data_IF_458468216565
#
_entry.id   IF_458468216565
#
_cell.length_a   1.000
_cell.length_b   1.000
_cell.length_c   1.000
_cell.angle_alpha   90.00
_cell.angle_beta   90.00
_cell.angle_gamma   90.00
#
_symmetry.space_group_name_H-M   'P 1'
#
loop_
_entity.id
_entity.type
_entity.pdbx_description
1 polymer ?
#
# COMPACT_ATOMS: atom_id res chain seq x y z
N UNK A 1 1.89 -5.16 13.74
CA UNK A 1 0.58 -5.15 13.62
C UNK A 1 0.61 -3.91 12.51
N UNK A 2 -0.37 -4.46 11.33
CA UNK A 2 -0.92 -3.95 10.07
C UNK A 2 -1.82 -2.69 10.32
N UNK A 3 -1.15 -1.53 10.91
CA UNK A 3 -2.32 -0.31 11.18
C UNK A 3 -2.29 0.60 9.56
N UNK A 4 -3.57 1.00 9.85
CA UNK A 4 -4.10 2.23 8.75
C UNK A 4 -3.76 3.63 9.51
N UNK A 5 -2.74 4.51 8.89
CA UNK A 5 -2.81 5.79 9.54
C UNK A 5 -3.66 6.86 8.78
N UNK A 6 -4.45 7.33 9.65
CA UNK A 6 -5.90 8.03 9.03
C UNK A 6 -5.76 9.14 9.37
N UNK A 7 -4.47 10.28 9.09
CA UNK A 7 -5.13 11.75 9.74
C UNK A 7 -5.86 12.16 9.19
N UNK A 8 -6.52 13.54 9.68
CA UNK A 8 -7.64 14.23 9.65
C UNK A 8 -7.53 15.25 8.64
N UNK A 9 -7.44 14.78 7.10
CA UNK A 9 -7.22 15.92 6.35
C UNK A 9 -6.07 16.21 5.52
N UNK A 10 -4.97 14.89 5.73
CA UNK A 10 -3.59 14.51 5.16
C UNK A 10 -4.22 13.95 3.94
N UNK A 11 -3.76 14.57 2.72
CA UNK A 11 -3.75 13.88 1.36
C UNK A 11 -2.27 13.37 1.11
N UNK A 12 -2.50 11.95 0.98
CA UNK A 12 -0.86 10.76 0.56
C UNK A 12 -1.12 10.90 -0.87
N UNK A 13 -0.37 11.87 -1.67
CA UNK A 13 -0.73 11.68 -2.82
C UNK A 13 1.10 10.71 -3.44
N UNK A 14 2.05 10.96 -2.65
CA UNK A 14 3.00 9.57 -3.05
C UNK A 14 3.47 8.69 -2.35
N UNK A 15 3.74 7.88 -2.54
CA UNK A 15 4.23 6.37 -1.77
C UNK A 15 5.16 6.52 -0.73
N UNK A 16 6.39 7.53 -0.86
CA UNK A 16 6.78 8.23 0.18
C UNK A 16 6.72 9.05 1.56
N UNK A 17 5.61 9.56 1.24
CA UNK A 17 4.78 10.74 2.37
C UNK A 17 3.93 9.14 3.17
N UNK A 18 3.85 7.97 2.32
CA UNK A 18 3.06 7.32 3.40
C UNK A 18 3.97 6.59 4.47
N UNK A 19 4.73 6.36 3.61
CA UNK A 19 6.22 5.28 4.04
C UNK A 19 6.69 6.45 5.14
N UNK A 20 6.97 7.85 5.17
CA UNK A 20 7.80 8.37 5.89
C UNK A 20 6.97 8.68 7.89
N UNK A 21 5.86 8.05 7.65
CA UNK A 21 4.79 7.77 9.07
C UNK A 21 5.31 6.95 10.11
N UNK A 22 6.18 5.87 9.65
CA UNK A 22 6.44 4.94 10.56
C UNK A 22 8.26 4.69 10.05
N UNK A 23 8.17 4.40 11.83
CA UNK A 23 9.55 3.20 11.68
C UNK A 23 9.97 2.57 11.20
N UNK A 24 10.01 1.59 10.20
CA UNK A 24 11.04 0.31 10.12
C UNK A 24 11.73 -0.12 10.84
N UNK A 25 13.01 0.81 11.10
CA UNK A 25 13.82 0.22 11.86
C UNK A 25 13.32 -0.61 13.70
N UNK A 26 12.24 0.51 13.96
CA UNK A 26 11.59 0.08 15.67
C UNK A 26 10.29 -0.73 15.25
N UNK A 27 10.19 -1.22 13.84
CA UNK A 27 8.59 -1.42 13.42
C UNK A 27 7.58 -0.77 14.18
N UNK A 28 7.26 0.63 14.26
CA UNK A 28 6.38 1.47 14.80
C UNK A 28 5.68 2.36 14.26
N UNK A 29 4.70 3.12 14.88
CA UNK A 29 4.31 4.30 14.80
C UNK A 29 4.98 5.57 15.38
N UNK A 30 5.64 6.73 14.97
CA UNK A 30 6.20 7.58 16.03
C UNK A 30 5.23 8.30 16.98
N UNK A 31 6.23 8.22 18.67
CA UNK A 31 5.02 8.44 19.20
C UNK A 31 4.10 10.07 18.87
N UNK A 32 5.10 11.00 18.10
CA UNK A 32 4.41 11.97 17.27
C UNK A 32 3.07 11.69 16.28
N UNK A 33 2.69 10.60 16.08
CA UNK A 33 1.39 10.12 15.42
C UNK A 33 0.62 9.83 16.65
N UNK A 34 -0.64 10.52 16.72
CA UNK A 34 -1.92 10.31 17.47
C UNK A 34 -2.76 9.45 17.80
N UNK A 35 -2.85 8.63 18.97
CA UNK A 35 -3.41 7.01 19.09
C UNK A 35 -4.94 7.12 18.12
N UNK A 36 -5.66 8.73 18.50
CA UNK A 36 -6.89 8.47 17.77
C UNK A 36 -6.69 8.40 15.98
N UNK A 37 -5.22 8.42 15.32
CA UNK A 37 -5.31 8.60 14.10
C UNK A 37 -4.89 7.23 13.40
N UNK A 38 -4.69 6.16 14.44
CA UNK A 38 -4.16 5.20 13.96
C UNK A 38 -5.22 3.99 13.77
N UNK A 39 -5.79 3.39 13.33
CA UNK A 39 -7.10 2.61 12.91
C UNK A 39 -6.71 0.98 12.61
N UNK A 40 -6.68 -0.15 13.30
CA UNK A 40 -6.98 -1.62 13.17
C UNK A 40 -7.81 -2.06 12.02
N UNK A 41 -8.12 -1.86 10.97
CA UNK A 41 -8.14 -1.93 9.72
C UNK A 41 -7.52 -2.81 9.17
N UNK A 42 -6.74 -2.69 8.95
CA UNK A 42 -5.82 -4.18 7.83
C UNK A 42 -6.37 -5.09 8.43
N UNK A 43 -6.74 -6.34 7.70
CA UNK A 43 -6.99 -7.18 8.24
C UNK A 43 -8.37 -7.59 9.17
N UNK A 44 -9.14 -6.84 9.46
CA UNK A 44 -10.23 -7.16 10.15
C UNK A 44 -11.04 -6.82 8.88
N UNK A 45 -12.93 -6.85 9.92
CA UNK A 45 -13.77 -6.74 8.56
C UNK A 45 -13.70 -7.50 6.96
N UNK A 46 -13.01 -8.03 6.99
CA UNK A 46 -12.52 -8.49 5.42
C UNK A 46 -13.85 -8.51 4.80
N UNK A 47 -15.30 -8.79 5.02
CA UNK A 47 -16.61 -8.75 4.13
C UNK A 47 -17.24 -7.89 3.91
N UNK A 48 -16.84 -6.30 4.78
CA UNK A 48 -17.21 -5.98 4.27
C UNK A 48 -16.97 -4.44 3.26
N UNK A 49 -15.64 -4.76 2.86
CA UNK A 49 -15.34 -4.19 0.99
C UNK A 49 -14.49 -2.44 1.51
N UNK A 50 -14.58 -2.03 2.76
CA UNK A 50 -14.06 -0.81 2.97
C UNK A 50 -12.60 -0.73 2.19
N UNK A 51 -12.28 -0.01 1.53
CA UNK A 51 -10.53 -0.34 1.21
C UNK A 51 -9.74 0.35 2.43
N UNK A 52 -9.88 0.27 3.96
CA UNK A 52 -9.01 -0.10 5.12
C UNK A 52 -9.02 -0.96 5.42
N UNK A 53 -10.04 -2.63 5.03
CA UNK A 53 -10.00 -3.67 5.63
C UNK A 53 -9.29 -4.65 4.23
N UNK A 54 -10.08 -4.01 3.47
CA UNK A 54 -9.50 -5.24 2.06
C UNK A 54 -9.09 -4.45 0.66
N UNK A 55 -8.47 -3.29 0.84
CA UNK A 55 -8.07 -2.59 0.07
C UNK A 55 -6.86 -2.85 -0.42
N UNK A 56 -6.24 -3.20 -1.79
CA UNK A 56 -5.31 -3.34 -2.38
C UNK A 56 -4.35 -2.54 -3.21
N UNK A 57 -3.34 -1.76 -2.84
CA UNK A 57 -2.84 -0.58 -3.93
C UNK A 57 -1.33 -1.48 -3.96
N UNK A 58 -0.93 -1.26 -5.61
CA UNK A 58 0.43 -1.58 -6.17
C UNK A 58 1.18 -0.46 -6.34
N UNK A 59 0.92 0.62 -5.57
CA UNK A 59 2.51 1.96 -5.75
C UNK A 59 3.24 1.64 -5.02
N UNK A 60 3.44 0.64 -3.50
CA UNK A 60 4.94 0.85 -2.91
C UNK A 60 4.92 -1.05 -2.47
N UNK A 61 5.86 -1.51 -2.63
CA UNK A 61 6.89 -2.28 -2.50
C UNK A 61 5.66 -3.51 -1.47
N UNK A 62 5.86 -5.16 -1.09
CA UNK A 62 5.25 -5.17 -0.43
C UNK A 62 6.15 -4.77 1.43
N UNK A 63 5.73 -4.69 2.30
CA UNK A 63 6.22 -4.21 3.61
C UNK A 63 7.18 -2.94 3.71
N UNK A 64 6.80 -2.62 2.34
CA UNK A 64 7.80 -1.02 2.22
C UNK A 64 7.52 0.08 2.85
N UNK A 65 5.58 0.25 2.80
CA UNK A 65 4.74 1.27 3.38
C UNK A 65 3.81 0.97 4.68
N UNK A 66 3.20 1.02 5.19
CA UNK A 66 2.17 1.32 5.51
C UNK A 66 1.14 2.03 4.75
N UNK A 67 -0.56 1.47 5.59
CA UNK A 67 -1.33 1.84 4.72
C UNK A 67 -1.42 3.34 5.56
N UNK A 68 -2.27 4.24 4.76
CA UNK A 68 -2.51 5.96 4.58
C UNK A 68 -3.80 5.83 4.09
N UNK A 69 -4.61 6.02 4.70
CA UNK A 69 -5.85 7.12 5.05
C UNK A 69 -6.05 8.44 4.88
N UNK A 70 -6.58 9.07 3.91
CA UNK A 70 -7.19 10.70 3.71
C UNK A 70 -8.12 10.79 5.11
N UNK A 71 -8.65 10.03 5.53
CA UNK A 71 -9.46 10.22 6.76
C UNK A 71 -9.65 9.30 7.31
N UNK A 72 -10.10 9.76 8.45
CA UNK A 72 -10.52 8.75 9.71
C UNK A 72 -12.04 7.68 9.23
N UNK A 73 -12.23 7.51 7.95
CA UNK A 73 -13.14 6.58 7.16
C UNK A 73 -12.51 5.58 6.67
N UNK A 74 -13.05 3.94 6.75
CA UNK A 74 -12.69 2.94 6.33
C UNK A 74 -13.24 2.95 5.16
N UNK A 75 -14.30 3.39 4.70
CA UNK A 75 -13.69 3.16 3.02
C UNK A 75 -13.26 4.55 2.29
N UNK A 76 -12.06 5.17 2.88
CA UNK A 76 -11.81 6.11 2.36
C UNK A 76 -10.76 6.04 1.42
N UNK A 77 -10.68 7.42 0.68
CA UNK A 77 -9.39 6.92 -0.34
C UNK A 77 -8.40 7.10 0.45
N UNK A 78 -6.87 6.18 -0.19
CA UNK A 78 -5.84 5.80 0.60
C UNK A 78 -5.25 5.10 -0.21
N UNK A 79 -3.80 5.18 0.35
CA UNK A 79 -2.82 4.07 -0.13
C UNK A 79 -2.52 3.11 0.77
N UNK A 80 -3.20 1.66 0.19
CA UNK A 80 -2.79 0.07 0.86
C UNK A 80 -2.11 -0.35 0.29
N UNK A 81 -0.94 -0.49 0.62
CA UNK A 81 -0.27 -1.39 0.25
C UNK A 81 0.15 -2.48 0.54
N UNK A 82 0.75 -3.76 -0.14
CA UNK A 82 0.27 -5.15 0.83
C UNK A 82 1.18 -5.15 1.66
N UNK A 83 0.92 -6.27 2.72
CA UNK A 83 1.78 -6.39 4.28
C UNK A 83 1.62 -8.00 4.47
N UNK A 84 2.49 -8.04 5.17
CA UNK A 84 2.71 -9.45 5.79
C UNK A 84 3.17 -9.81 6.93
N UNK A 85 3.29 -10.46 7.68
CA UNK A 85 4.39 -10.77 8.37
C UNK A 85 5.28 -12.32 8.14
N UNK A 86 5.16 -12.80 6.89
CA UNK A 86 6.25 -13.50 6.39
C UNK A 86 7.43 -12.89 6.02
N UNK A 87 8.50 -13.71 5.68
CA UNK A 87 10.02 -13.38 5.48
C UNK A 87 10.16 -12.78 4.30
N UNK A 88 10.33 -11.27 3.88
CA UNK A 88 10.38 -11.36 2.48
C UNK A 88 9.47 -11.27 1.42
N UNK A 89 8.41 -10.73 1.78
CA UNK A 89 7.60 -10.81 0.75
C UNK A 89 6.27 -10.87 1.30
N UNK A 90 5.30 -11.20 0.98
CA UNK A 90 3.54 -11.41 0.84
C UNK A 90 3.09 -12.78 -0.61
N UNK A 91 2.17 -13.54 0.34
CA UNK A 91 1.62 -14.57 -0.78
C UNK A 91 0.87 -13.44 -1.86
N UNK A 92 0.30 -13.69 -2.91
CA UNK A 92 -0.56 -13.07 -3.59
C UNK A 92 -1.52 -13.98 -4.19
N UNK A 93 -2.71 -13.90 -4.56
CA UNK A 93 -3.41 -14.61 -5.23
C UNK A 93 -4.17 -13.67 -6.17
N UNK A 94 -4.35 -14.18 -8.07
CA UNK A 94 -4.28 -12.78 -8.87
C UNK A 94 -5.60 -13.51 -9.33
N UNK A 95 -6.45 -12.90 -10.14
CA UNK A 95 -8.01 -12.50 -10.61
C UNK A 95 -7.97 -14.09 -11.44
N UNK A 96 -6.54 -14.90 -12.19
CA UNK A 96 -6.29 -16.05 -13.38
C UNK A 96 -6.54 -17.13 -11.79
N UNK A 97 -6.63 -16.66 -10.85
CA UNK A 97 -6.56 -18.09 -9.33
C UNK A 97 -4.96 -18.58 -9.20
N UNK A 98 -3.45 -18.33 -10.00
CA UNK A 98 -2.69 -17.99 -10.18
C UNK A 98 -2.27 -17.36 -8.71
N UNK A 99 -1.09 -18.61 -7.58
CA UNK A 99 -0.83 -18.12 -6.26
C UNK A 99 0.53 -17.63 -6.84
N UNK A 100 1.23 -16.56 -5.97
CA UNK A 100 2.80 -16.21 -6.20
C UNK A 100 2.86 -15.59 -5.47
N UNK A 101 4.30 -15.85 -4.61
CA UNK A 101 5.01 -14.97 -4.05
C UNK A 101 5.42 -14.03 -4.21
N UNK A 102 5.72 -12.56 -3.60
CA UNK A 102 5.77 -10.99 -4.24
C UNK A 102 6.84 -10.87 -3.49
N UNK A 103 8.36 -10.70 -3.95
CA UNK A 103 9.04 -10.31 -3.05
C UNK A 103 8.98 -8.86 -2.33
N UNK A 104 9.71 -8.53 -1.33
CA UNK A 104 9.79 -7.06 -1.07
C UNK A 104 10.79 -6.22 -1.62
N UNK A 105 11.43 -6.97 -2.74
CA UNK A 105 12.66 -6.22 -3.60
C UNK A 105 12.08 -6.41 -4.72
N UNK A 106 10.69 -6.76 -5.19
CA UNK A 106 10.08 -6.05 -6.68
C UNK A 106 10.04 -4.95 -6.99
N UNK A 107 10.26 -4.72 -8.19
CA UNK A 107 10.81 -3.20 -8.30
C UNK A 107 9.33 -2.60 -8.50
N UNK A 108 9.10 -1.80 -7.75
CA UNK A 108 7.95 -0.19 -7.36
C UNK A 108 8.36 0.75 -7.88
N UNK A 109 9.39 0.89 -8.75
CA UNK A 109 9.46 2.31 -9.03
C UNK A 109 9.46 3.29 -8.33
N UNK A 110 9.05 4.41 -9.30
CA UNK A 110 9.85 5.72 -8.66
C UNK A 110 8.89 6.18 -7.40
N UNK A 111 9.46 5.92 -5.87
CA UNK A 111 8.34 6.04 -4.71
C UNK A 111 7.87 7.53 -3.78
N UNK A 112 8.41 8.66 -5.22
CA UNK A 112 7.99 10.32 -5.13
C UNK A 112 6.78 10.34 -6.33
N UNK A 113 6.64 9.98 -7.03
CA UNK A 113 5.55 9.79 -7.75
C UNK A 113 4.55 10.40 -7.60
N UNK A 114 3.36 11.24 -7.95
CA UNK A 114 2.34 11.23 -7.38
C UNK A 114 1.07 10.09 -8.42
N UNK A 115 0.50 9.38 -7.45
CA UNK A 115 -0.40 8.96 -7.95
C UNK A 115 -1.53 8.91 -7.85
N UNK A 116 -2.26 9.93 -7.96
CA UNK A 116 -3.56 10.91 -8.37
C UNK A 116 -3.33 11.12 -9.63
N UNK A 117 -4.45 11.32 -10.38
CA UNK A 117 -4.44 12.28 -11.97
C UNK A 117 -3.42 11.06 -12.75
N UNK A 118 -2.83 10.12 -12.65
CA UNK A 118 -1.96 9.53 -13.79
C UNK A 118 -2.83 9.18 -14.80
N UNK A 119 -1.80 9.82 -15.85
CA UNK A 119 -1.97 9.70 -17.34
C UNK A 119 -0.93 8.26 -18.17
N UNK A 120 -1.26 7.42 -18.95
CA UNK A 120 -0.62 6.54 -19.04
C UNK A 120 0.12 5.90 -18.17
N UNK A 121 1.50 4.84 -18.73
CA UNK A 121 2.38 3.94 -17.90
C UNK A 121 2.09 4.10 -16.72
N UNK A 122 2.36 2.61 -15.62
CA UNK A 122 2.38 3.41 -14.05
C UNK A 122 3.98 3.74 -13.39
N UNK A 123 4.13 4.21 -12.65
CA UNK A 123 5.52 5.10 -12.49
C UNK A 123 5.79 3.94 -11.22
N UNK A 124 5.11 3.16 -10.84
CA UNK A 124 5.53 2.07 -9.91
C UNK A 124 6.09 1.01 -10.55
N UNK A 125 6.77 1.23 -11.49
CA UNK A 125 7.81 -0.37 -12.20
C UNK A 125 6.35 -1.49 -12.01
N UNK A 126 7.41 -2.96 -12.24
CA UNK A 126 7.01 -3.73 -12.52
C UNK A 126 5.41 -4.02 -11.37
N UNK A 127 5.82 -3.98 -10.28
CA UNK A 127 4.74 -4.18 -9.26
C UNK A 127 3.13 -3.12 -10.05
N UNK A 128 3.51 -1.49 -9.91
CA UNK A 128 2.45 -1.03 -10.35
C UNK A 128 1.89 -1.65 -11.63
N UNK A 129 2.77 -1.59 -12.80
CA UNK A 129 2.15 -2.36 -13.85
C UNK A 129 1.11 -3.33 -14.03
N UNK A 130 1.27 -4.67 -12.91
CA UNK A 130 0.93 -5.98 -12.59
C UNK A 130 -0.61 -5.28 -11.93
N UNK A 131 -1.06 -4.16 -11.38
CA UNK A 131 -2.14 -3.01 -10.86
C UNK A 131 -3.34 -2.57 -12.13
N UNK A 132 -2.67 -2.14 -12.92
CA UNK A 132 -3.23 -1.91 -14.33
C UNK A 132 -3.87 -2.97 -14.80
N UNK A 133 -5.09 -2.33 -15.35
CA UNK A 133 -5.62 -2.99 -16.29
C UNK A 133 -5.64 -3.02 -17.68
N UNK A 134 -4.52 -2.56 -17.96
CA UNK A 134 -3.37 -2.48 -19.32
C UNK A 134 -2.39 -3.90 -19.30
N UNK A 135 -2.00 -4.02 -18.10
CA UNK A 135 -1.19 -5.28 -18.28
C UNK A 135 0.24 -5.74 -18.75
N UNK A 136 0.60 -4.68 -19.42
CA UNK A 136 1.97 -4.99 -20.55
C UNK A 136 3.15 -3.95 -20.72
N UNK A 137 3.17 -3.61 -18.86
CA UNK A 137 4.72 -2.66 -19.34
C UNK A 137 5.60 -3.95 -18.99
N UNK A 138 6.22 -3.69 -19.94
CA UNK A 138 8.00 -4.67 -20.85
C UNK A 138 8.13 -5.14 -19.34
N UNK A 139 8.82 -6.21 -19.39
CA UNK A 139 9.07 -6.90 -18.54
C UNK A 139 10.65 -6.90 -18.67
N UNK A 140 11.44 -5.85 -18.21
CA UNK A 140 12.90 -5.62 -18.52
C UNK A 140 13.01 -5.70 -16.43
N UNK A 141 13.97 -7.26 -16.31
CA UNK A 141 14.39 -6.92 -15.08
C UNK A 141 15.53 -6.57 -15.80
#
# INVERSE_FOLDING_TARGET
MTMTYAPQGNWFTTPNQCRATFDFASRSFPAAIPQGELRTWSGERWHDGGSGFSGVSTNAAPNSSPACCYAAWDAGSGMYPPSSAHTGGIVAVFGDASVRFITNNIDSGNQNATGTGLTGPSPFGIFGAMGTRAGEEPISQ
#
